data_IF_012536408522
#
_entry.id   IF_012536408522
#
_cell.length_a   1.000
_cell.length_b   1.000
_cell.length_c   1.000
_cell.angle_alpha   90.00
_cell.angle_beta   90.00
_cell.angle_gamma   90.00
#
_symmetry.space_group_name_H-M   'P 1'
#
loop_
_entity.id
_entity.type
_entity.pdbx_description
1 polymer ?
#
# COMPACT_ATOMS: atom_id res chain seq x y z
N UNK A 1 10.51 59.44 41.73
CA UNK A 1 11.73 58.63 41.07
C UNK A 1 11.19 56.93 40.86
N UNK A 2 11.34 56.15 39.89
CA UNK A 2 11.24 56.70 38.56
C UNK A 2 10.46 55.81 37.69
N UNK A 3 10.25 56.67 36.15
CA UNK A 3 9.43 56.22 35.46
C UNK A 3 9.60 54.81 34.61
N UNK A 4 9.01 53.97 33.73
CA UNK A 4 8.99 53.17 32.73
C UNK A 4 9.75 51.89 32.69
N UNK A 5 9.83 51.14 31.94
CA UNK A 5 9.32 50.78 30.11
C UNK A 5 8.88 49.14 30.28
N UNK A 6 7.71 48.75 29.52
CA UNK A 6 7.52 47.69 29.06
C UNK A 6 8.09 47.31 28.12
N UNK A 7 8.38 46.05 27.91
CA UNK A 7 8.97 45.51 26.38
C UNK A 7 7.80 43.78 26.31
N UNK A 8 6.98 44.34 25.39
CA UNK A 8 6.38 42.98 24.61
C UNK A 8 7.06 43.18 23.69
N UNK A 9 6.89 42.17 23.12
CA UNK A 9 7.69 41.58 21.39
C UNK A 9 6.68 41.04 21.01
N UNK A 10 5.93 41.75 19.39
CA UNK A 10 5.57 41.25 18.95
C UNK A 10 6.18 39.93 18.16
N UNK A 11 5.39 38.84 17.53
CA UNK A 11 5.77 38.01 16.53
C UNK A 11 4.58 38.44 15.20
N UNK A 12 5.51 38.77 14.14
CA UNK A 12 4.83 38.80 12.76
C UNK A 12 4.48 37.59 12.30
N UNK A 13 2.70 37.08 11.89
CA UNK A 13 2.54 36.38 11.74
C UNK A 13 2.31 37.00 9.57
N UNK A 14 2.97 35.86 8.88
CA UNK A 14 2.63 35.58 7.43
C UNK A 14 1.67 35.06 7.17
N UNK A 15 0.66 36.23 6.90
CA UNK A 15 -1.12 36.41 5.98
C UNK A 15 -0.20 35.78 4.65
N UNK A 16 -0.42 34.64 4.18
CA UNK A 16 -0.64 34.41 2.68
C UNK A 16 -2.05 34.07 2.68
N UNK A 17 -2.91 35.11 2.36
CA UNK A 17 -3.83 34.11 1.48
C UNK A 17 -3.52 34.25 -0.27
N UNK A 18 -3.62 33.40 -0.51
CA UNK A 18 -3.86 33.03 -1.98
C UNK A 18 -5.10 32.20 -2.12
N UNK A 19 -6.27 32.82 -2.68
CA UNK A 19 -6.85 32.01 -3.37
C UNK A 19 -7.47 30.02 -3.40
N UNK A 20 -8.64 30.29 -3.91
CA UNK A 20 -9.02 28.82 -4.10
C UNK A 20 -9.15 28.43 -5.89
N UNK A 21 -8.35 27.54 -6.21
CA UNK A 21 -8.39 26.31 -7.42
C UNK A 21 -8.10 25.40 -7.65
N UNK A 22 -9.48 24.77 -7.59
CA UNK A 22 -9.54 23.10 -7.53
C UNK A 22 -8.43 23.02 -9.13
N UNK A 23 -7.29 22.05 -8.93
CA UNK A 23 -6.10 21.93 -9.94
C UNK A 23 -6.46 20.32 -9.41
N UNK A 24 -6.61 19.55 -10.37
CA UNK A 24 -7.40 18.29 -11.24
C UNK A 24 -5.97 18.29 -11.54
N UNK A 25 -4.80 17.31 -11.34
CA UNK A 25 -3.61 17.17 -11.74
C UNK A 25 -3.90 15.66 -12.78
N UNK A 26 -4.47 15.78 -13.91
CA UNK A 26 -4.27 14.97 -15.06
C UNK A 26 -2.97 14.48 -15.78
N UNK A 27 -2.20 13.69 -15.27
CA UNK A 27 -0.79 13.37 -16.01
C UNK A 27 -1.22 12.68 -16.91
N UNK A 28 -1.27 13.08 -17.93
CA UNK A 28 -0.59 12.69 -19.31
C UNK A 28 0.59 12.81 -20.04
N UNK A 29 1.63 11.41 -19.89
CA UNK A 29 2.63 11.50 -20.32
C UNK A 29 2.38 10.97 -21.63
N UNK A 30 2.91 11.36 -23.10
CA UNK A 30 3.02 10.91 -24.32
C UNK A 30 4.47 11.59 -24.59
N UNK A 31 5.00 10.69 -24.70
CA UNK A 31 6.21 10.99 -25.09
C UNK A 31 6.91 9.85 -26.18
N UNK A 32 6.79 9.92 -27.51
CA UNK A 32 7.40 9.06 -28.58
C UNK A 32 8.46 9.13 -29.10
N UNK A 33 9.30 8.01 -29.68
CA UNK A 33 10.85 8.30 -30.77
C UNK A 33 11.82 8.29 -30.05
N UNK A 34 12.91 7.69 -30.44
CA UNK A 34 13.64 6.48 -31.25
C UNK A 34 14.52 6.49 -31.01
N UNK A 35 15.35 5.39 -30.55
CA UNK A 35 16.78 4.90 -31.14
C UNK A 35 17.38 3.44 -30.37
N UNK A 36 17.07 2.93 -31.74
CA UNK A 36 17.58 1.83 -32.26
C UNK A 36 19.08 0.99 -31.74
N UNK A 37 18.61 -0.39 -31.44
CA UNK A 37 19.85 -1.70 -31.21
C UNK A 37 19.97 -2.12 -30.00
N UNK A 38 19.59 -3.62 -29.85
CA UNK A 38 19.78 -4.93 -29.80
C UNK A 38 19.17 -5.80 -29.47
N UNK A 39 18.96 -7.10 -29.52
CA UNK A 39 17.86 -7.85 -29.15
C UNK A 39 17.90 -8.44 -27.79
N UNK A 40 18.11 -8.11 -26.03
CA UNK A 40 18.17 -9.62 -25.56
C UNK A 40 16.63 -9.85 -25.33
N UNK A 41 16.80 -11.58 -25.93
CA UNK A 41 15.83 -12.06 -24.83
C UNK A 41 15.60 -12.40 -24.30
N UNK A 42 14.39 -12.04 -23.19
CA UNK A 42 14.48 -12.70 -22.07
C UNK A 42 13.30 -13.57 -21.99
N UNK A 43 13.57 -14.56 -21.65
CA UNK A 43 12.59 -15.98 -21.75
C UNK A 43 10.88 -15.66 -21.07
N UNK A 44 10.26 -15.87 -21.92
CA UNK A 44 8.93 -16.19 -21.58
C UNK A 44 8.69 -17.49 -20.83
N UNK A 45 8.75 -17.41 -19.66
CA UNK A 45 8.32 -18.71 -19.08
C UNK A 45 6.76 -18.87 -18.54
N UNK A 46 6.28 -19.38 -19.53
CA UNK A 46 4.82 -20.04 -19.14
C UNK A 46 4.95 -21.17 -19.16
N UNK A 47 4.77 -21.56 -17.31
CA UNK A 47 4.56 -22.46 -16.87
C UNK A 47 3.42 -23.14 -16.78
N UNK A 48 2.57 -23.80 -17.21
CA UNK A 48 1.36 -24.70 -16.83
C UNK A 48 1.74 -25.70 -16.63
N UNK A 49 1.49 -26.25 -15.16
CA UNK A 49 1.47 -27.49 -14.57
C UNK A 49 0.40 -27.62 -13.72
N UNK A 50 -1.02 -28.50 -14.53
CA UNK A 50 -1.67 -28.81 -13.33
C UNK A 50 -1.65 -29.56 -12.88
N UNK A 51 -2.02 -29.44 -11.36
CA UNK A 51 -2.70 -30.44 -10.84
C UNK A 51 -3.85 -30.17 -10.22
N UNK A 52 -4.26 -31.53 -10.51
CA UNK A 52 -6.34 -31.71 -10.44
C UNK A 52 -5.87 -31.90 -8.73
N UNK A 53 -7.07 -30.96 -8.24
CA UNK A 53 -7.68 -31.41 -6.69
C UNK A 53 -9.20 -30.63 -6.87
N UNK A 54 -10.44 -30.97 -6.90
CA UNK A 54 -11.64 -30.86 -7.08
C UNK A 54 -12.05 -29.48 -6.18
N UNK A 55 -11.16 -28.29 -5.95
CA UNK A 55 -11.87 -27.34 -4.51
C UNK A 55 -12.51 -26.31 -5.87
N UNK A 56 -13.58 -25.72 -6.38
CA UNK A 56 -13.82 -24.72 -7.37
C UNK A 56 -13.23 -23.63 -7.04
N UNK A 57 -12.09 -22.95 -7.97
CA UNK A 57 -11.14 -21.78 -7.73
C UNK A 57 -11.91 -20.87 -8.04
N UNK A 58 -12.66 -19.93 -6.79
CA UNK A 58 -12.94 -18.77 -7.04
C UNK A 58 -12.05 -17.61 -8.01
N UNK A 59 -12.39 -16.97 -8.98
CA UNK A 59 -11.31 -16.95 -10.07
C UNK A 59 -10.33 -16.27 -9.76
N UNK A 60 -9.34 -16.49 -9.42
CA UNK A 60 -7.99 -16.09 -8.40
C UNK A 60 -7.64 -15.12 -8.94
N UNK A 61 -7.90 -14.04 -9.29
CA UNK A 61 -7.58 -12.37 -9.93
C UNK A 61 -6.38 -12.37 -8.97
N UNK A 62 -4.71 -12.52 -9.97
CA UNK A 62 -3.55 -12.59 -9.49
C UNK A 62 -3.35 -11.40 -8.65
N UNK A 63 -3.30 -11.34 -7.77
CA UNK A 63 -2.79 -10.47 -6.46
C UNK A 63 -1.49 -9.44 -6.94
N UNK A 64 -1.43 -8.15 -7.00
CA UNK A 64 -1.26 -7.13 -7.26
C UNK A 64 -0.79 -6.21 -6.41
N UNK A 65 0.49 -5.52 -6.86
CA UNK A 65 0.60 -4.35 -5.88
C UNK A 65 -0.31 -3.06 -6.31
N UNK A 66 -1.04 -2.62 -5.58
CA UNK A 66 -2.63 -1.75 -5.17
C UNK A 66 -3.68 -2.69 -5.20
N UNK A 67 -3.95 -4.12 -5.22
CA UNK A 67 -4.69 -4.46 -5.43
C UNK A 67 -5.64 -4.25 -3.83
N UNK A 68 -7.01 -3.92 -3.76
CA UNK A 68 -8.05 -4.10 -3.07
C UNK A 68 -7.93 -5.79 -2.80
N UNK A 69 -7.59 -5.79 -1.06
CA UNK A 69 -7.77 -6.92 -0.39
C UNK A 69 -8.54 -7.02 0.71
N UNK A 70 -9.43 -8.31 1.41
CA UNK A 70 -9.64 -8.15 2.75
C UNK A 70 -9.30 -9.28 3.07
N UNK A 71 -9.08 -9.47 4.57
CA UNK A 71 -8.87 -10.18 5.73
C UNK A 71 -9.31 -11.17 5.73
N UNK A 72 -9.24 -12.45 5.56
CA UNK A 72 -10.14 -13.61 5.87
C UNK A 72 -10.28 -14.32 7.52
N UNK A 73 -8.66 -14.26 7.80
CA UNK A 73 -8.36 -14.81 8.77
C UNK A 73 -7.42 -13.66 9.88
N UNK A 74 -7.73 -13.66 10.65
CA UNK A 74 -6.84 -12.74 11.89
C UNK A 74 -5.37 -13.81 11.96
N UNK A 75 -4.35 -12.98 11.54
CA UNK A 75 -2.94 -13.63 11.46
C UNK A 75 -2.83 -13.91 13.22
N UNK A 76 -1.94 -14.98 14.02
CA UNK A 76 -1.79 -15.18 15.19
C UNK A 76 -0.52 -14.52 15.77
N UNK A 77 0.10 -14.16 14.30
CA UNK A 77 1.54 -13.01 15.01
C UNK A 77 1.61 -12.12 13.56
N UNK A 78 1.92 -11.19 13.88
CA UNK A 78 2.28 -10.25 12.62
C UNK A 78 3.67 -9.19 12.57
N UNK A 79 4.26 -8.86 11.48
CA UNK A 79 5.34 -8.10 11.37
C UNK A 79 4.96 -6.88 11.34
N UNK A 80 5.17 -5.91 11.83
CA UNK A 80 5.07 -4.27 11.63
C UNK A 80 6.35 -4.02 11.06
N UNK A 81 6.14 -2.97 9.91
CA UNK A 81 6.88 -2.17 9.05
C UNK A 81 7.69 -1.08 9.15
N UNK A 82 8.26 -1.26 10.91
CA UNK A 82 8.63 -0.22 11.34
C UNK A 82 10.66 -0.14 10.97
N UNK A 83 11.01 0.90 11.51
CA UNK A 83 12.77 0.46 11.26
C UNK A 83 13.42 -0.82 11.69
N UNK A 84 12.59 -1.24 13.00
CA UNK A 84 12.86 -2.91 13.56
C UNK A 84 11.89 -3.60 13.47
N UNK A 85 12.11 -4.41 12.66
CA UNK A 85 10.80 -5.06 12.18
C UNK A 85 10.65 -6.41 13.50
N UNK A 86 9.78 -6.22 14.27
CA UNK A 86 9.24 -6.76 15.57
C UNK A 86 8.30 -7.64 15.08
N UNK A 87 8.11 -9.13 15.65
CA UNK A 87 7.45 -9.89 15.65
C UNK A 87 6.38 -10.05 16.37
N UNK A 88 4.97 -9.42 16.67
CA UNK A 88 4.19 -8.96 17.42
C UNK A 88 2.87 -9.84 17.68
N UNK A 89 2.68 -10.68 18.73
CA UNK A 89 1.01 -11.40 18.36
C UNK A 89 0.17 -10.24 18.06
N UNK A 90 -0.96 -11.01 17.49
CA UNK A 90 -1.98 -10.04 16.87
C UNK A 90 -3.20 -9.99 17.88
N UNK A 91 -2.57 -9.16 19.15
CA UNK A 91 -3.90 -8.92 20.14
C UNK A 91 -5.02 -7.91 19.55
N UNK A 92 -5.94 -8.45 18.26
CA UNK A 92 -6.94 -7.31 17.96
C UNK A 92 -6.57 -6.51 17.09
N UNK A 93 -5.17 -6.51 16.52
CA UNK A 93 -4.93 -5.60 15.64
C UNK A 93 -4.95 -5.24 14.44
N UNK A 94 -5.10 -6.50 13.47
CA UNK A 94 -6.02 -7.12 12.48
C UNK A 94 -7.13 -7.91 12.63
N UNK A 95 -8.45 -7.89 12.32
CA UNK A 95 -9.27 -8.94 12.84
C UNK A 95 -10.29 -9.22 11.24
N UNK A 96 -10.60 -10.32 11.15
CA UNK A 96 -11.56 -10.53 9.82
C UNK A 96 -11.88 -9.51 9.44
N UNK A 97 -12.45 -9.39 8.06
CA UNK A 97 -13.23 -8.27 7.52
C UNK A 97 -12.02 -7.33 7.69
N UNK A 98 -11.30 -6.72 7.73
CA UNK A 98 -10.49 -5.66 7.62
C UNK A 98 -10.12 -5.59 6.02
N UNK A 99 -10.35 -4.58 5.16
CA UNK A 99 -9.92 -3.56 4.49
C UNK A 99 -8.61 -3.68 4.41
N UNK A 100 -7.87 -3.43 3.22
CA UNK A 100 -6.47 -3.32 2.68
C UNK A 100 -6.22 -2.82 1.30
N UNK A 101 -5.00 -2.49 1.20
CA UNK A 101 -4.20 -2.19 -0.02
C UNK A 101 -2.77 -2.66 -0.12
N UNK A 102 -2.69 -4.22 -1.06
CA UNK A 102 -1.49 -4.23 -1.31
C UNK A 102 -0.18 -3.40 -1.50
N UNK A 103 0.30 -2.99 -0.37
CA UNK A 103 2.25 -2.19 -1.27
C UNK A 103 3.27 -2.79 -1.36
N UNK A 104 3.43 -3.94 -0.88
CA UNK A 104 4.91 -4.44 -1.75
C UNK A 104 4.50 -6.17 -1.81
N UNK A 105 4.80 -6.97 -2.86
CA UNK A 105 5.43 -8.22 -2.42
C UNK A 105 6.83 -8.79 -2.32
N UNK A 106 6.62 -9.71 -1.55
CA UNK A 106 7.77 -10.15 -0.50
C UNK A 106 7.97 -12.01 -0.87
N UNK A 107 8.86 -12.21 -0.78
CA UNK A 107 9.34 -13.44 -1.16
C UNK A 107 7.89 -14.39 -0.23
N UNK A 108 7.90 -15.91 -0.36
CA UNK A 108 7.16 -16.81 0.22
C UNK A 108 6.15 -16.35 0.72
N UNK A 109 5.33 -15.75 -0.17
CA UNK A 109 3.86 -15.40 -0.44
C UNK A 109 3.67 -14.33 0.59
N UNK A 110 4.24 -13.80 1.16
CA UNK A 110 4.40 -12.94 2.49
C UNK A 110 4.03 -11.14 1.77
N UNK A 111 3.04 -10.80 2.21
CA UNK A 111 2.68 -9.19 1.77
C UNK A 111 2.93 -8.24 2.20
N UNK A 112 2.92 -7.03 2.03
CA UNK A 112 3.05 -5.72 2.64
C UNK A 112 2.16 -5.18 2.56
N UNK A 113 0.58 -5.25 3.15
CA UNK A 113 -0.63 -4.37 3.15
C UNK A 113 -1.00 -3.31 4.46
N UNK A 114 -1.68 -2.37 3.86
CA UNK A 114 -1.46 -1.20 4.35
C UNK A 114 -2.74 -1.19 4.61
N UNK A 115 -3.73 -0.98 5.89
CA UNK A 115 -4.74 -1.96 6.99
C UNK A 115 -5.03 -0.31 7.00
N UNK A 116 -5.94 0.16 7.88
CA UNK A 116 -6.65 1.22 8.61
C UNK A 116 -5.26 1.78 9.75
N UNK A 117 -5.05 0.42 10.16
CA UNK A 117 -4.18 0.49 12.00
C UNK A 117 -2.88 0.90 11.48
N UNK A 118 -2.47 -0.14 10.26
CA UNK A 118 -0.99 0.50 9.30
C UNK A 118 -0.41 -0.71 9.06
N UNK A 119 0.71 -0.48 8.00
CA UNK A 119 1.12 -1.30 7.09
C UNK A 119 2.03 -2.61 7.89
N UNK A 120 1.59 -3.67 7.76
CA UNK A 120 1.94 -5.25 8.18
C UNK A 120 2.49 -6.00 7.15
N UNK A 121 3.68 -6.70 7.61
CA UNK A 121 3.67 -8.09 6.80
C UNK A 121 2.57 -9.09 6.86
N UNK A 122 2.14 -9.96 6.31
CA UNK A 122 0.67 -10.65 6.05
C UNK A 122 1.38 -11.93 4.98
N UNK A 123 0.69 -13.08 5.51
CA UNK A 123 1.17 -14.26 4.91
C UNK A 123 -0.05 -14.08 3.37
N UNK A 124 -0.25 -14.29 2.11
CA UNK A 124 -1.16 -14.85 1.67
C UNK A 124 -2.70 -15.98 1.23
N UNK A 125 -2.59 -16.67 2.65
CA UNK A 125 -3.26 -17.31 3.36
C UNK A 125 -4.45 -16.85 3.91
N UNK A 126 -3.91 -15.26 4.77
CA UNK A 126 -5.21 -14.87 5.67
C UNK A 126 -6.20 -13.82 4.83
N UNK A 127 -5.28 -13.03 3.77
CA UNK A 127 -6.39 -12.33 2.83
C UNK A 127 -7.09 -13.06 1.05
N UNK A 128 -7.58 -11.88 0.87
CA UNK A 128 -8.09 -12.50 -0.52
C UNK A 128 -8.74 -11.21 -1.55
N UNK A 129 -8.12 -11.42 -2.52
CA UNK A 129 -9.20 -9.97 -3.30
C UNK A 129 -10.07 -9.06 -3.00
N UNK A 130 -9.81 -8.36 -2.91
CA UNK A 130 -11.99 -7.97 -2.84
C UNK A 130 -12.44 -7.81 -3.91
N UNK A 131 -13.39 -8.88 -4.01
CA UNK A 131 -14.49 -8.39 -5.05
C UNK A 131 -15.48 -7.32 -4.90
N UNK A 132 -15.65 -6.29 -5.66
CA UNK A 132 -16.29 -5.67 -5.81
C UNK A 132 -17.14 -5.65 -7.30
N UNK A 133 -18.39 -6.10 -6.74
CA UNK A 133 -19.30 -6.78 -7.82
C UNK A 133 -19.66 -5.35 -8.12
N UNK A 134 -19.58 -5.12 -9.65
CA UNK A 134 -20.38 -3.67 -10.19
C UNK A 134 -21.78 -3.17 -10.48
#
# INVERSE_FOLDING_TARGET
>A
MATSLSSATAIPRPSIGIGIVNSISSFNISNSLSTRSQPRSFVKCESSASAADPTPPAKSRKLEIGSPVIVVEAPKMIKTAASVPCLRVNSGIINPGDVGRIVSRKPKDVWGVRLKVGTYLIDGRYFRPLELDQ
#
